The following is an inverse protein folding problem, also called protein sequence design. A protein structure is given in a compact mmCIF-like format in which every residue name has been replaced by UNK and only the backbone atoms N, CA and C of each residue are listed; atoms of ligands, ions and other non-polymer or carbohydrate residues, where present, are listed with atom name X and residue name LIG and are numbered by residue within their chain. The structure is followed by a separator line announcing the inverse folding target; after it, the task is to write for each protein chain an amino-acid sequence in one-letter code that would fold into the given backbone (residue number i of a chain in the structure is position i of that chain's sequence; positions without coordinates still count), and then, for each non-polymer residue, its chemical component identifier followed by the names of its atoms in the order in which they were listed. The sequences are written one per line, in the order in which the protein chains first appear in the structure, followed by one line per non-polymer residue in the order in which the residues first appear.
data_IF_671632924048
#
_entry.id   IF_671632924048
#
_cell.length_a   1.000
_cell.length_b   1.000
_cell.length_c   1.000
_cell.angle_alpha   90.00
_cell.angle_beta   90.00
_cell.angle_gamma   90.00
#
_symmetry.space_group_name_H-M   'P 1'
#
loop_
_entity.id
_entity.type
_entity.pdbx_description
1 polymer ?
#
# COMPACT_ATOMS: atom_id res chain seq x y z
N UNK A 1 -3.37 -19.71 5.31
CA UNK A 1 -3.95 -19.89 4.37
C UNK A 1 -3.78 -19.07 3.28
N UNK A 2 -3.91 -17.44 3.82
CA UNK A 2 -3.76 -16.35 2.92
C UNK A 2 -2.57 -16.75 2.02
N UNK A 3 -1.35 -16.93 2.61
CA UNK A 3 0.01 -16.41 2.38
C UNK A 3 0.70 -18.05 1.30
N UNK A 4 0.00 -18.78 1.61
CA UNK A 4 -0.04 -20.43 1.03
C UNK A 4 -0.69 -20.33 -0.68
N UNK A 5 -2.14 -19.60 -0.58
CA UNK A 5 -2.72 -19.60 -1.78
C UNK A 5 -2.29 -17.86 -2.56
N UNK A 6 -1.21 -17.33 -2.47
CA UNK A 6 -1.03 -16.04 -2.43
C UNK A 6 -0.71 -16.53 -4.33
N UNK A 7 0.33 -17.69 -4.56
CA UNK A 7 1.30 -17.76 -5.20
C UNK A 7 0.86 -19.60 -6.12
N UNK A 8 0.18 -20.53 -4.88
CA UNK A 8 0.38 -21.62 -5.03
C UNK A 8 -1.39 -22.36 -6.01
N UNK A 9 -1.55 -23.38 -6.64
CA UNK A 9 -2.73 -23.72 -6.82
C UNK A 9 -3.73 -24.16 -5.71
N UNK A 10 -4.94 -24.32 -5.55
CA UNK A 10 -5.77 -23.92 -7.17
C UNK A 10 -6.21 -22.25 -6.98
N UNK A 11 -5.77 -21.33 -6.38
CA UNK A 11 -6.08 -20.04 -6.50
C UNK A 11 -5.62 -19.41 -7.05
N UNK A 12 -4.50 -19.36 -6.77
CA UNK A 12 -3.19 -18.48 -7.16
C UNK A 12 -3.60 -16.75 -7.30
N UNK A 13 -4.13 -16.00 -5.98
CA UNK A 13 -4.86 -14.46 -6.26
C UNK A 13 -3.80 -13.79 -6.49
N UNK A 14 -2.63 -13.92 -6.11
CA UNK A 14 -1.32 -12.84 -6.80
C UNK A 14 -1.32 -12.97 -8.53
N UNK A 15 -1.81 -14.05 -8.77
CA UNK A 15 -2.16 -14.21 -10.49
C UNK A 15 -2.89 -13.85 -10.99
N UNK A 16 -4.22 -13.06 -10.18
CA UNK A 16 -5.20 -12.83 -10.87
C UNK A 16 -5.63 -11.28 -10.38
N UNK A 17 -4.89 -10.32 -10.10
CA UNK A 17 -4.65 -9.19 -9.71
C UNK A 17 -5.66 -8.64 -8.19
N UNK A 18 -5.49 -9.55 -7.50
CA UNK A 18 -6.06 -9.46 -6.23
C UNK A 18 -4.80 -9.23 -5.17
N UNK A 19 -3.53 -9.82 -5.44
CA UNK A 19 -2.48 -9.42 -4.83
C UNK A 19 -2.58 -8.15 -3.64
N UNK A 20 -2.33 -7.40 -4.66
CA UNK A 20 -2.41 -6.23 -3.80
C UNK A 20 -3.41 -5.66 -2.71
N UNK A 21 -4.67 -6.25 -3.20
CA UNK A 21 -6.23 -6.30 -1.93
C UNK A 21 -5.78 -6.84 -1.19
N UNK A 22 -5.25 -8.34 -1.51
CA UNK A 22 -4.97 -9.09 -0.17
C UNK A 22 -4.09 -9.21 0.59
N UNK A 23 -2.60 -8.55 0.10
CA UNK A 23 -1.76 -7.84 0.53
C UNK A 23 -1.92 -6.74 1.86
N UNK A 24 -3.09 -5.82 1.23
CA UNK A 24 -3.21 -4.94 1.76
C UNK A 24 -4.07 -5.67 3.26
N UNK A 25 -5.22 -6.36 2.96
CA UNK A 25 -6.00 -6.93 3.91
C UNK A 25 -5.53 -7.56 5.16
N UNK A 26 -4.13 -8.40 5.09
CA UNK A 26 -3.45 -9.01 5.55
C UNK A 26 -2.58 -8.38 6.68
N UNK A 27 -2.04 -7.63 5.77
CA UNK A 27 -0.56 -6.77 6.55
C UNK A 27 -1.15 -5.46 7.35
N UNK A 28 -2.36 -5.32 6.78
CA UNK A 28 -2.94 -3.61 8.14
C UNK A 28 -4.11 -4.70 9.03
N UNK A 29 -5.43 -4.80 8.44
CA UNK A 29 -5.80 -5.78 9.12
C UNK A 29 -6.17 -6.92 9.69
N UNK A 30 -5.60 -7.60 9.48
CA UNK A 30 -5.36 -9.24 9.76
C UNK A 30 -3.98 -9.04 10.74
N UNK A 31 -2.99 -8.37 9.95
CA UNK A 31 -2.05 -8.61 11.41
C UNK A 31 -2.41 -7.58 12.64
N UNK A 32 -2.75 -6.15 12.32
CA UNK A 32 -2.94 -5.49 13.64
C UNK A 32 -3.70 -6.10 14.34
N UNK A 33 -5.32 -6.57 14.30
CA UNK A 33 -6.10 -7.85 14.95
C UNK A 33 -5.27 -8.52 15.55
N UNK A 34 -4.75 -9.33 14.66
CA UNK A 34 -4.01 -10.19 15.23
C UNK A 34 -3.07 -10.34 16.16
N UNK A 35 -2.35 -9.53 15.91
CA UNK A 35 -1.74 -8.95 17.12
C UNK A 35 -1.72 -8.06 18.41
N UNK A 36 -3.64 -7.39 18.21
CA UNK A 36 -3.82 -7.41 19.89
C UNK A 36 -4.32 -8.92 20.19
N UNK A 37 -4.82 -9.46 19.53
CA UNK A 37 -5.63 -10.83 20.30
C UNK A 37 -4.73 -11.70 20.55
N UNK A 38 -3.13 -11.82 20.28
CA UNK A 38 -2.10 -12.30 20.88
C UNK A 38 -1.38 -11.54 21.94
N UNK A 39 -1.48 -10.37 21.99
CA UNK A 39 -0.99 -9.36 22.99
C UNK A 39 -1.97 -9.19 24.48
N UNK A 40 -3.28 -9.09 24.17
CA UNK A 40 -4.30 -8.98 24.87
C UNK A 40 -5.24 -9.95 25.29
N UNK A 41 -5.22 -11.25 24.69
CA UNK A 41 -6.21 -12.05 24.45
C UNK A 41 -7.36 -11.99 24.45
N UNK A 42 -7.51 -10.91 23.30
CA UNK A 42 -8.83 -11.09 22.82
C UNK A 42 -8.71 -9.78 21.86
N UNK A 43 -9.25 -9.84 20.96
CA UNK A 43 -9.36 -9.36 19.11
C UNK A 43 -10.12 -7.94 19.56
N UNK A 44 -9.09 -6.69 19.33
CA UNK A 44 -9.20 -5.28 19.68
C UNK A 44 -9.73 -4.76 18.50
N UNK A 45 -11.04 -4.29 18.46
CA UNK A 45 -11.72 -3.50 17.10
C UNK A 45 -11.65 -2.32 17.12
N UNK A 46 -11.11 -1.61 18.21
CA UNK A 46 -10.57 -0.19 18.30
C UNK A 46 -9.47 0.03 16.85
N UNK A 47 -8.57 -0.99 17.12
CA UNK A 47 -7.76 -0.96 16.14
C UNK A 47 -7.67 -1.10 14.66
N UNK A 48 -8.60 -1.98 14.49
CA UNK A 48 -9.14 -1.83 12.59
C UNK A 48 -9.21 -0.80 11.64
N UNK A 49 -9.49 0.67 12.89
CA UNK A 49 -9.66 2.13 11.62
C UNK A 49 -7.93 2.59 11.75
N UNK A 50 -7.51 2.17 12.39
CA UNK A 50 -5.61 2.96 12.66
C UNK A 50 -4.95 1.81 11.58
N UNK A 51 -5.70 0.03 11.16
CA UNK A 51 -4.63 -0.79 10.63
C UNK A 51 -4.84 -0.14 8.89
N UNK A 52 -6.16 0.35 8.58
CA UNK A 52 -6.78 0.92 7.26
C UNK A 52 -5.71 1.40 6.49
N UNK A 53 -4.81 2.85 7.17
CA UNK A 53 -3.98 3.36 6.19
C UNK A 53 -2.51 2.31 6.24
N UNK A 54 -2.22 1.65 7.15
CA UNK A 54 -1.09 0.65 7.03
C UNK A 54 -1.27 0.00 5.89
N UNK A 55 -2.27 -0.62 5.75
CA UNK A 55 -2.86 -1.53 4.52
C UNK A 55 -2.38 -1.29 3.07
N UNK A 56 -3.01 0.04 3.23
CA UNK A 56 -3.14 0.79 1.84
C UNK A 56 -1.86 1.22 1.35
N UNK A 57 -1.03 1.78 2.12
CA UNK A 57 0.43 1.52 2.08
C UNK A 57 1.33 0.47 1.77
N UNK A 58 0.82 -0.51 2.53
CA UNK A 58 1.61 -2.08 2.16
C UNK A 58 1.34 -2.42 0.55
N UNK A 59 -0.09 -2.12 0.18
CA UNK A 59 -0.58 -2.36 -1.06
C UNK A 59 -0.03 -1.51 -2.30
N UNK A 60 0.26 -0.40 -1.92
CA UNK A 60 0.86 0.42 -2.38
C UNK A 60 1.83 0.32 -3.18
N UNK A 61 3.31 -0.04 -2.08
CA UNK A 61 4.62 -0.88 -2.43
C UNK A 61 4.70 -1.88 -3.25
N UNK A 62 4.01 -2.88 -2.89
CA UNK A 62 3.56 -4.18 -3.73
C UNK A 62 2.60 -3.67 -5.21
N UNK A 63 1.62 -2.76 -5.26
CA UNK A 63 1.33 -2.59 -6.44
C UNK A 63 2.60 -1.65 -7.52
N UNK A 64 3.09 -0.44 -7.01
CA UNK A 64 4.33 0.22 -7.52
C UNK A 64 5.52 -1.03 -7.96
N UNK A 65 5.65 -2.02 -7.11
CA UNK A 65 6.93 -3.13 -7.73
C UNK A 65 6.28 -3.85 -9.13
N UNK A 66 5.25 -3.76 -9.07
CA UNK A 66 4.31 -4.77 -10.17
C UNK A 66 4.06 -3.63 -11.40
N UNK A 67 4.76 -2.30 -11.35
CA UNK A 67 4.56 -1.65 -12.66
C UNK A 67 5.29 -1.98 -13.61
N UNK A 68 6.99 -1.88 -12.74
CA UNK A 68 8.11 -2.08 -14.02
C UNK A 68 7.87 -4.06 -14.76
N UNK A 69 7.21 -4.51 -13.77
CA UNK A 69 7.33 -5.83 -14.71
C UNK A 69 6.04 -6.41 -15.80
N UNK A 70 4.74 -4.91 -15.69
CA UNK A 70 4.07 -5.43 -16.44
C UNK A 70 3.96 -6.11 -17.53
N UNK A 71 5.23 -5.87 -18.63
CA UNK A 71 5.81 -6.68 -20.14
C UNK A 71 5.90 -7.71 -19.24
N UNK A 72 6.46 -8.50 -18.83
CA UNK A 72 7.03 -9.40 -18.14
C UNK A 72 5.75 -10.24 -17.47
N UNK A 73 5.24 -10.10 -16.57
CA UNK A 73 4.35 -10.47 -15.82
C UNK A 73 3.17 -10.71 -17.27
N UNK A 74 2.92 -10.37 -17.91
CA UNK A 74 1.98 -10.47 -19.13
C UNK A 74 2.91 -11.57 -19.94
N UNK A 75 3.61 -11.96 -20.34
CA UNK A 75 4.38 -12.67 -21.12
C UNK A 75 4.12 -14.23 -20.41
N UNK A 76 4.29 -13.99 -19.15
CA UNK A 76 4.39 -15.51 -17.91
C UNK A 76 3.25 -15.82 -17.73
N UNK A 77 1.52 -15.10 -18.19
CA UNK A 77 0.61 -15.49 -18.11
C UNK A 77 0.02 -14.73 -16.40
N UNK A 78 0.95 -13.84 -15.95
CA UNK A 78 0.10 -13.36 -14.80
C UNK A 78 -0.39 -12.57 -15.01
N UNK A 79 -1.40 -12.25 -14.58
CA UNK A 79 -2.23 -11.00 -14.54
C UNK A 79 -2.30 -10.09 -13.34
N UNK A 80 -1.31 -9.39 -12.95
CA UNK A 80 -1.54 -8.33 -11.79
C UNK A 80 -2.36 -7.67 -12.04
N UNK A 81 -3.02 -6.41 -10.68
CA UNK A 81 -3.51 -5.41 -11.22
C UNK A 81 -2.57 -4.27 -11.93
N UNK A 82 -1.39 -4.35 -11.72
CA UNK A 82 -0.83 -3.99 -12.91
C UNK A 82 -0.87 -4.05 -14.62
N UNK A 83 -0.72 -5.05 -14.61
CA UNK A 83 -1.22 -5.67 -16.00
C UNK A 83 -2.41 -5.30 -16.18
N UNK A 84 -3.69 -5.71 -15.69
CA UNK A 84 -4.90 -5.53 -16.18
C UNK A 84 -4.96 -3.96 -16.10
N UNK A 85 -4.46 -3.36 -15.40
CA UNK A 85 -4.99 -2.09 -15.75
C UNK A 85 -3.79 -1.29 -16.93
N UNK A 86 -3.08 -1.81 -17.37
CA UNK A 86 -2.04 -1.54 -18.36
C UNK A 86 -1.10 -0.32 -17.81
N UNK A 87 0.00 -0.23 -18.44
CA UNK A 87 0.80 1.28 -18.27
C UNK A 87 0.18 2.78 -17.81
N UNK A 88 -0.39 3.16 -18.68
CA UNK A 88 -1.00 4.35 -18.44
C UNK A 88 -1.83 4.38 -17.16
N UNK A 89 -2.79 4.04 -17.15
CA UNK A 89 -3.92 3.41 -16.12
C UNK A 89 -3.18 3.25 -14.36
N UNK A 90 -2.16 2.21 -14.75
CA UNK A 90 -1.80 1.63 -13.41
C UNK A 90 -0.70 2.83 -13.14
N UNK A 91 0.16 3.76 -13.73
CA UNK A 91 0.72 4.77 -13.12
C UNK A 91 -0.56 6.26 -12.77
N UNK A 92 -1.69 6.13 -13.26
CA UNK A 92 -2.79 7.54 -12.97
C UNK A 92 -3.38 6.67 -11.83
N UNK A 93 -3.28 5.21 -11.08
CA UNK A 93 -3.89 4.79 -10.03
C UNK A 93 -3.00 5.55 -8.97
N UNK A 94 -1.80 5.51 -8.89
CA UNK A 94 -0.89 6.26 -7.66
C UNK A 94 -1.32 7.26 -7.28
N UNK A 95 -2.35 8.05 -7.69
CA UNK A 95 -3.06 9.06 -7.22
C UNK A 95 -4.02 8.62 -6.55
N UNK A 96 -5.04 7.50 -7.10
CA UNK A 96 -5.73 6.83 -6.52
C UNK A 96 -5.46 6.60 -4.95
N UNK A 97 -4.24 5.62 -4.86
CA UNK A 97 -3.73 5.49 -3.78
C UNK A 97 -3.45 6.36 -2.53
N UNK A 98 -2.55 7.56 -2.88
CA UNK A 98 -2.48 8.61 -2.37
C UNK A 98 -3.21 9.57 -1.81
N UNK A 99 -4.43 9.29 -2.07
CA UNK A 99 -5.83 10.40 -1.55
C UNK A 99 -6.14 9.31 -0.98
N UNK A 100 -6.17 7.79 -1.15
CA UNK A 100 -7.44 7.29 0.11
C UNK A 100 -6.10 7.05 1.34
N UNK A 101 -5.25 6.94 1.21
CA UNK A 101 -3.90 6.84 2.24
C UNK A 101 -4.09 7.92 3.05
N UNK A 102 -4.06 9.29 2.62
CA UNK A 102 -4.21 10.63 2.83
C UNK A 102 -5.82 10.89 3.59
N UNK A 103 -6.54 10.54 2.58
CA UNK A 103 -7.95 10.77 2.84
C UNK A 103 -8.12 9.66 4.61
N UNK A 104 -7.64 8.20 4.39
CA UNK A 104 -7.75 7.64 5.61
C UNK A 104 -7.39 8.28 6.50
N UNK A 105 -6.20 8.80 6.53
CA UNK A 105 -5.23 9.21 8.22
C UNK A 105 -6.32 10.94 8.23
N UNK A 106 -7.13 11.28 7.10
CA UNK A 106 -7.74 12.76 8.12
C UNK A 106 -9.02 12.55 8.37
N UNK A 107 -9.41 10.96 7.79
CA UNK A 107 -10.81 10.54 8.98
C UNK A 107 -10.33 10.24 10.39
N UNK A 108 -9.15 9.56 10.74
CA UNK A 108 -9.26 9.13 11.57
C UNK A 108 -8.18 10.22 12.46
N UNK A 109 -7.89 11.39 12.19
CA UNK A 109 -7.55 12.25 12.81
C UNK A 109 -8.89 13.11 13.15
N UNK A 110 -9.79 13.41 12.60
CA UNK A 110 -11.17 13.80 12.86
C UNK A 110 -12.38 12.72 13.78
N UNK A 111 -11.65 11.63 13.86
CA UNK A 111 -12.31 10.87 14.81
C UNK A 111 -11.40 10.40 15.91
N UNK A 112 -10.63 11.89 16.29
CA UNK A 112 -9.79 11.23 17.24
C UNK A 112 -9.45 9.71 17.55
N UNK A 113 -8.94 9.48 16.66
CA UNK A 113 -8.27 7.78 16.55
C UNK A 113 -7.01 7.73 16.76
N UNK A 114 -6.71 8.76 16.10
CA UNK A 114 -5.15 9.54 15.85
C UNK A 114 -5.09 11.13 16.41
N UNK A 115 -3.58 11.15 16.98
CA UNK A 115 -3.61 12.60 17.58
C UNK A 115 -3.25 13.95 16.30
N UNK A 116 -3.54 15.31 16.74
CA UNK A 116 -2.68 16.12 15.57
C UNK A 116 -1.60 16.22 15.19
N UNK A 117 -0.74 14.97 15.96
CA UNK A 117 0.42 14.95 14.97
C UNK A 117 0.47 14.20 13.76
N UNK A 118 -0.53 13.00 13.53
CA UNK A 118 -0.82 12.98 12.63
C UNK A 118 -0.92 13.35 11.08
N UNK A 119 -1.06 14.99 11.07
CA UNK A 119 -0.97 15.98 9.95
C UNK A 119 0.48 15.94 9.66
N UNK A 120 1.44 15.77 10.28
CA UNK A 120 2.81 15.71 10.10
C UNK A 120 2.79 14.51 8.37
N UNK A 121 2.08 13.63 8.52
CA UNK A 121 1.83 12.56 7.20
C UNK A 121 1.71 13.25 6.13
N UNK A 122 1.14 14.73 6.02
CA UNK A 122 1.08 15.82 4.77
C UNK A 122 2.02 15.83 4.22
N UNK A 123 3.09 16.60 5.12
CA UNK A 123 4.56 16.90 4.96
C UNK A 123 5.34 15.46 4.42
N UNK A 124 4.49 14.60 3.62
CA UNK A 124 5.49 13.77 3.10
C UNK A 124 5.03 13.27 1.41
N UNK A 125 3.97 14.53 1.21
CA UNK A 125 3.68 14.85 -0.11
C UNK A 125 4.16 15.46 -1.41
N UNK A 126 5.47 16.44 -0.65
CA UNK A 126 6.39 16.60 -1.63
C UNK A 126 7.87 15.22 -2.29
N UNK A 127 7.37 14.01 -1.36
CA UNK A 127 8.17 12.29 -2.14
C UNK A 127 7.49 12.00 -3.10
N UNK A 128 6.19 12.22 -3.07
CA UNK A 128 5.37 11.40 -4.13
C UNK A 128 5.32 12.33 -5.13
N UNK A 129 5.42 13.68 -5.28
CA UNK A 129 5.12 14.92 -6.32
C UNK A 129 6.42 14.52 -6.64
N UNK A 130 7.75 14.22 -6.09
CA UNK A 130 9.06 14.27 -6.75
C UNK A 130 9.24 12.95 -7.62
N UNK A 131 8.44 11.61 -7.02
CA UNK A 131 8.12 10.34 -7.66
C UNK A 131 7.64 10.46 -8.97
N UNK A 132 6.38 11.38 -8.93
CA UNK A 132 5.52 11.29 -10.23
C UNK A 132 6.19 12.02 -11.11
N UNK A 133 7.71 13.07 -10.76
CA UNK A 133 8.44 14.28 -11.98
C UNK A 133 9.09 12.91 -12.02
N UNK A 134 9.75 12.12 -11.57
CA UNK A 134 10.72 11.53 -12.25
C UNK A 134 10.16 10.47 -13.04
N UNK A 135 8.97 9.54 -12.81
CA UNK A 135 7.88 8.39 -13.46
C UNK A 135 8.00 8.87 -14.86
N UNK A 136 7.57 10.87 -14.99
CA UNK A 136 7.50 11.28 -16.22
C UNK A 136 7.87 11.88 -17.07
N UNK A 137 9.27 11.67 -16.32
CA UNK A 137 10.82 12.04 -17.16
C UNK A 137 11.00 10.67 -17.87
N UNK A 138 11.02 9.74 -17.54
CA UNK A 138 11.86 8.21 -17.30
C UNK A 138 11.07 7.36 -18.63
N UNK A 139 12.05 7.70 -19.69
CA UNK A 139 11.74 6.83 -20.94
C UNK A 139 12.00 5.59 -20.77
N UNK A 140 12.95 4.32 -20.11
CA UNK A 140 13.06 3.15 -19.73
C UNK A 140 11.85 2.52 -18.55
N UNK A 141 11.16 2.42 -19.22
CA UNK A 141 10.17 1.51 -18.31
C UNK A 141 10.54 0.19 -16.89
N UNK A 142 11.80 0.10 -17.17
CA UNK A 142 12.65 -1.00 -16.48
C UNK A 142 12.54 0.15 -15.21
N UNK A 143 13.42 0.96 -15.16
CA UNK A 143 14.39 1.94 -14.39
C UNK A 143 13.28 2.55 -13.36
N UNK A 144 11.81 2.36 -14.21
CA UNK A 144 10.83 3.08 -13.01
C UNK A 144 11.27 2.11 -11.34
N UNK A 145 11.40 0.70 -11.35
CA UNK A 145 11.99 0.48 -10.07
C UNK A 145 12.95 0.94 -8.82
N UNK A 146 14.01 1.47 -9.82
CA UNK A 146 14.85 2.42 -9.17
C UNK A 146 13.98 3.70 -7.88
N UNK A 147 12.69 3.93 -8.57
CA UNK A 147 11.81 4.60 -7.56
C UNK A 147 11.31 4.41 -6.62
N UNK A 148 10.93 3.38 -6.95
CA UNK A 148 10.55 2.41 -5.68
C UNK A 148 11.21 2.71 -3.94
N UNK A 149 12.22 3.41 -4.09
CA UNK A 149 12.50 4.09 -2.86
C UNK A 149 12.09 5.19 -2.02
N UNK A 150 11.57 5.60 -2.97
CA UNK A 150 10.38 6.80 -2.44
C UNK A 150 9.28 6.37 -1.65
N UNK A 151 8.56 5.32 -2.35
CA UNK A 151 7.55 5.10 -1.74
C UNK A 151 7.73 4.10 -0.32
N UNK A 152 9.38 3.54 -0.40
CA UNK A 152 9.44 2.62 1.10
C UNK A 152 9.80 3.44 2.15
N UNK A 153 9.99 5.04 1.60
CA UNK A 153 10.44 6.48 2.74
C UNK A 153 9.23 6.77 3.15
N UNK A 154 8.24 6.57 2.19
CA UNK A 154 7.30 7.32 2.46
C UNK A 154 6.34 6.07 3.84
N UNK A 155 6.13 4.99 3.29
CA UNK A 155 5.68 4.45 4.24
C UNK A 155 6.12 3.96 5.48
N UNK A 156 7.78 3.99 5.39
CA UNK A 156 8.43 4.16 6.74
C UNK A 156 7.74 5.33 7.07
N UNK A 157 7.85 6.61 7.14
CA UNK A 157 8.02 8.17 7.51
C UNK A 157 6.70 7.90 8.00
N UNK A 158 5.61 7.54 7.43
CA UNK A 158 4.19 7.78 8.01
C UNK A 158 3.77 6.68 8.33
N UNK A 159 4.74 5.12 8.60
CA UNK A 159 4.49 3.92 9.51
C UNK A 159 4.54 4.46 11.03
N UNK A 160 5.92 5.60 11.09
CA UNK A 160 6.67 6.37 12.28
C UNK A 160 5.41 7.06 12.80
N UNK A 161 5.15 8.02 11.88
CA UNK A 161 4.32 9.15 12.39
C UNK A 161 2.69 8.75 12.83
N UNK A 162 2.53 7.41 12.48
CA UNK A 162 0.82 6.96 12.72
C UNK A 162 1.32 6.21 14.47
N UNK A 163 2.25 5.54 14.42
CA UNK A 163 2.46 4.80 15.58
C UNK A 163 2.64 5.71 16.89
N UNK A 164 3.72 7.31 16.85
CA UNK A 164 2.99 8.26 17.47
C UNK A 164 1.92 8.66 17.60
N UNK A 165 1.19 8.37 17.26
CA UNK A 165 -0.25 9.30 16.61
C UNK A 165 -1.10 8.56 17.59
N UNK A 166 -1.07 7.21 17.80
CA UNK A 166 -1.83 6.51 18.48
C UNK A 166 -2.39 7.00 20.20
N UNK A 167 -3.50 6.98 19.92
CA UNK A 167 -4.23 7.57 21.34
C UNK A 167 -4.43 6.39 22.23
#
# INVERSE_FOLDING_TARGET
FSSLFYGAPPIRYGYHGLGEVFVGINMGPVMVLGCTWVLLGRVDWSSLPVSIPLGLMVSLVLFYQSIPDIDTDQKTGKRTLAVRLGKKKALASLWVYWALIYLSIAVLITRNDLSPVAWFSFLTSPLLIRLWLLIRKEKEWQRLDLFGKYIRVFYFINGLIIIFSIQ
#
